data_IF_214883219770
#
_entry.id   IF_214883219770
#
_cell.length_a   1.000
_cell.length_b   1.000
_cell.length_c   1.000
_cell.angle_alpha   90.00
_cell.angle_beta   90.00
_cell.angle_gamma   90.00
#
_symmetry.space_group_name_H-M   'P 1'
#
loop_
_entity.id
_entity.type
_entity.pdbx_description
1 polymer ?
#
# COMPACT_ATOMS: atom_id res chain seq x y z
N UNK A 1 -7.08 -8.93 3.38
CA UNK A 1 -8.69 -8.40 3.47
C UNK A 1 -9.61 -9.60 2.39
N UNK A 2 -10.49 -9.64 2.71
CA UNK A 2 -11.28 -10.75 2.11
C UNK A 2 -11.98 -10.41 0.53
N UNK A 3 -11.57 -10.82 -0.22
CA UNK A 3 -11.62 -10.94 -1.71
C UNK A 3 -11.17 -9.60 -1.96
N UNK A 4 -11.42 -8.37 -2.25
CA UNK A 4 -10.59 -7.28 -2.97
C UNK A 4 -9.74 -6.32 -1.96
N UNK A 5 -8.63 -5.65 -2.52
CA UNK A 5 -7.94 -4.43 -1.83
C UNK A 5 -7.69 -3.51 -2.82
N UNK A 6 -8.60 -1.99 -2.72
CA UNK A 6 -8.48 -1.03 -3.71
C UNK A 6 -8.27 -1.71 -4.80
N UNK A 7 -9.44 -2.29 -5.37
CA UNK A 7 -9.79 -3.03 -6.48
C UNK A 7 -8.68 -4.44 -7.13
N UNK A 8 -8.01 -4.30 -6.29
CA UNK A 8 -6.73 -5.26 -6.90
C UNK A 8 -6.84 -7.03 -6.04
N UNK A 9 -6.86 -8.06 -6.71
CA UNK A 9 -7.50 -9.31 -6.35
C UNK A 9 -6.19 -10.13 -5.69
N UNK A 10 -6.01 -10.96 -4.68
CA UNK A 10 -5.02 -11.55 -4.43
C UNK A 10 -3.87 -11.06 -3.53
N UNK A 11 -4.57 -9.92 -2.85
CA UNK A 11 -3.64 -9.08 -1.82
C UNK A 11 -3.98 -9.81 -0.47
N UNK A 12 -3.03 -10.76 0.00
CA UNK A 12 -3.10 -11.23 1.41
C UNK A 12 -3.02 -10.84 2.64
N UNK A 13 -1.59 -9.91 2.63
CA UNK A 13 -1.41 -8.97 3.83
C UNK A 13 -1.28 -7.03 3.42
N UNK A 14 -1.49 -6.61 4.19
CA UNK A 14 -1.04 -5.04 4.19
C UNK A 14 -0.96 -4.50 5.53
N UNK A 15 0.54 -5.29 5.78
CA UNK A 15 0.80 -4.70 7.47
C UNK A 15 0.93 -3.55 7.11
N UNK A 16 1.22 -3.00 8.76
CA UNK A 16 1.50 -1.94 9.21
C UNK A 16 3.10 -1.77 9.24
N UNK A 17 3.44 -1.11 9.13
CA UNK A 17 5.12 -0.42 9.51
C UNK A 17 6.00 -0.97 10.32
N UNK A 18 4.93 -1.34 11.80
CA UNK A 18 5.74 -1.62 12.64
C UNK A 18 5.51 -2.92 12.37
N UNK A 19 4.41 -3.59 11.76
CA UNK A 19 4.24 -5.30 11.25
C UNK A 19 6.15 -5.94 10.67
N UNK A 20 5.67 -5.04 9.68
CA UNK A 20 6.67 -4.86 8.65
C UNK A 20 8.41 -5.00 9.00
N UNK A 21 8.36 -3.92 10.00
CA UNK A 21 9.91 -3.98 10.97
C UNK A 21 10.06 -5.35 11.57
N UNK A 22 9.05 -5.83 12.12
CA UNK A 22 9.12 -7.26 12.89
C UNK A 22 9.40 -8.42 11.97
N UNK A 23 8.46 -8.26 11.01
CA UNK A 23 8.75 -9.42 10.04
C UNK A 23 10.26 -9.25 9.48
N UNK A 24 10.44 -7.97 8.77
CA UNK A 24 12.26 -7.89 8.80
C UNK A 24 13.41 -9.04 9.51
N UNK A 25 13.47 -8.82 10.92
CA UNK A 25 14.21 -8.62 11.89
C UNK A 25 13.51 -10.31 12.06
N UNK A 26 12.74 -10.88 11.78
CA UNK A 26 12.33 -12.11 12.23
C UNK A 26 12.90 -13.12 10.49
N UNK A 27 12.80 -12.39 10.27
CA UNK A 27 13.17 -12.99 8.58
C UNK A 27 14.87 -13.02 8.67
N UNK A 28 15.48 -12.63 9.42
CA UNK A 28 16.89 -12.20 9.68
C UNK A 28 17.71 -10.96 9.22
N UNK A 29 17.25 -10.22 8.63
CA UNK A 29 17.55 -8.49 8.54
C UNK A 29 17.87 -7.94 9.62
N UNK A 30 18.96 -7.50 9.53
CA UNK A 30 19.17 -6.07 10.56
C UNK A 30 19.63 -4.61 9.86
N UNK A 31 19.87 -3.63 10.75
CA UNK A 31 20.07 -2.55 10.34
C UNK A 31 19.09 -2.05 9.13
N UNK A 32 17.71 -2.46 10.33
CA UNK A 32 16.34 -1.90 9.84
C UNK A 32 16.11 -0.75 9.32
N UNK A 33 15.68 0.29 8.19
CA UNK A 33 16.07 1.83 8.88
C UNK A 33 13.93 2.16 7.54
N UNK A 34 13.60 2.85 8.09
CA UNK A 34 12.04 3.07 7.57
C UNK A 34 12.27 4.11 7.36
N UNK A 35 12.21 4.55 5.96
CA UNK A 35 12.18 5.61 4.66
C UNK A 35 11.01 6.40 4.78
N UNK A 36 10.00 6.13 5.01
CA UNK A 36 8.42 6.85 5.13
C UNK A 36 7.65 6.06 4.69
N UNK A 37 6.41 6.55 5.24
CA UNK A 37 5.24 6.28 4.25
C UNK A 37 4.27 7.79 3.16
N UNK A 38 4.49 6.95 2.42
CA UNK A 38 3.50 7.95 0.79
C UNK A 38 2.44 7.37 0.68
N UNK A 39 1.42 8.24 0.67
CA UNK A 39 -0.21 8.13 0.45
C UNK A 39 -0.29 7.48 -0.83
N UNK A 40 -0.95 6.56 -1.58
CA UNK A 40 -0.56 5.87 -3.02
C UNK A 40 -1.53 7.15 -3.84
N UNK A 41 -2.25 8.35 -3.42
CA UNK A 41 -3.30 8.25 -4.57
C UNK A 41 -2.81 9.75 -5.76
N UNK A 42 -1.42 10.54 -5.27
CA UNK A 42 -1.59 10.94 -6.10
C UNK A 42 -0.52 10.80 -7.15
N UNK A 43 0.47 9.88 -6.92
CA UNK A 43 1.57 9.56 -8.16
C UNK A 43 0.66 8.52 -9.08
N UNK A 44 -0.12 7.91 -8.79
CA UNK A 44 -0.98 7.20 -10.26
C UNK A 44 -2.43 7.73 -10.28
N UNK A 45 -2.34 8.27 -11.37
CA UNK A 45 -3.45 8.75 -11.85
C UNK A 45 -3.64 8.22 -13.53
N UNK A 46 -5.01 8.59 -14.22
CA UNK A 46 -5.29 8.30 -15.27
C UNK A 46 -4.88 9.47 -16.15
N UNK A 47 -4.39 8.87 -17.36
CA UNK A 47 -4.01 9.88 -18.60
C UNK A 47 -4.11 9.69 -19.43
N UNK A 48 -3.72 10.56 -20.62
CA UNK A 48 -4.45 10.69 -21.78
C UNK A 48 -4.10 8.79 -22.57
N UNK A 49 -2.79 8.69 -22.27
CA UNK A 49 -2.39 7.36 -22.91
C UNK A 49 -3.48 5.96 -22.42
N UNK A 50 -4.55 6.18 -21.62
CA UNK A 50 -4.64 4.73 -20.72
C UNK A 50 -6.07 4.96 -20.22
N UNK A 51 -6.78 3.95 -20.92
CA UNK A 51 -8.23 4.00 -20.42
C UNK A 51 -8.78 2.87 -18.98
N UNK A 52 -7.83 2.74 -18.42
CA UNK A 52 -7.85 1.89 -17.38
C UNK A 52 -8.30 2.31 -16.05
N UNK A 53 -9.23 1.78 -14.80
CA UNK A 53 -9.08 2.42 -13.74
C UNK A 53 -7.97 2.46 -13.07
N UNK A 54 -7.61 3.65 -12.85
CA UNK A 54 -7.07 4.13 -11.89
C UNK A 54 -7.05 4.12 -10.18
N UNK A 55 -6.05 4.65 -9.39
CA UNK A 55 -6.13 4.58 -7.99
C UNK A 55 -7.03 5.35 -7.66
N UNK A 56 -7.63 6.53 -8.19
CA UNK A 56 -8.85 7.80 -8.01
C UNK A 56 -10.12 6.99 -7.95
N UNK A 57 -10.50 5.86 -8.67
CA UNK A 57 -11.42 4.56 -8.92
C UNK A 57 -12.23 3.67 -8.24
N UNK A 58 -10.80 3.67 -7.31
CA UNK A 58 -10.71 2.56 -5.60
C UNK A 58 -10.57 3.35 -4.74
N UNK A 59 -10.94 4.56 -4.44
CA UNK A 59 -11.04 5.61 -3.17
C UNK A 59 -12.08 6.03 -3.46
N UNK A 60 -12.49 5.96 -1.37
CA UNK A 60 -14.05 6.80 -1.04
C UNK A 60 -13.48 8.34 -1.38
N UNK A 61 -14.47 9.34 -1.33
CA UNK A 61 -14.68 11.10 -1.91
C UNK A 61 -13.47 11.66 -1.05
N UNK A 62 -13.40 10.93 0.01
CA UNK A 62 -12.46 11.92 0.59
C UNK A 62 -11.23 11.12 1.27
N UNK A 63 -10.80 9.93 0.00
CA UNK A 63 -9.33 9.44 -0.30
C UNK A 63 -9.20 8.69 1.50
N UNK A 64 -9.90 8.59 1.87
CA UNK A 64 -9.08 7.99 3.32
C UNK A 64 -9.48 6.94 3.64
N UNK A 65 -10.52 6.12 2.29
CA UNK A 65 -10.86 4.08 2.60
C UNK A 65 -11.22 4.01 1.10
N UNK A 66 -10.78 2.84 1.05
CA UNK A 66 -11.15 2.12 -0.23
C UNK A 66 -12.32 2.08 -0.90
N UNK A 67 -12.79 1.88 -1.77
CA UNK A 67 -14.64 1.67 -1.89
C UNK A 67 -14.82 0.21 -1.39
N UNK A 68 -14.12 -0.36 -1.02
CA UNK A 68 -14.05 -2.05 -0.52
C UNK A 68 -14.38 -2.08 1.07
N UNK A 69 -14.48 -0.70 1.25
CA UNK A 69 -14.24 -0.62 3.18
C UNK A 69 -13.42 -0.09 3.74
N UNK A 70 -11.92 -0.80 3.19
CA UNK A 70 -10.62 -0.63 3.71
C UNK A 70 -10.40 0.60 4.11
N UNK A 71 -8.44 0.95 5.03
CA UNK A 71 -8.01 1.49 4.67
C UNK A 71 -7.03 2.42 3.52
N UNK A 72 -7.57 3.27 3.04
CA UNK A 72 -6.87 3.89 2.08
C UNK A 72 -5.28 2.93 1.74
N UNK A 73 -4.59 2.83 0.52
CA UNK A 73 -3.38 2.46 1.13
C UNK A 73 -2.25 3.08 1.09
N UNK A 74 -1.18 3.29 2.00
CA UNK A 74 0.41 3.69 1.97
C UNK A 74 1.39 2.89 1.64
N UNK A 75 2.23 3.26 1.20
CA UNK A 75 3.77 2.65 0.68
C UNK A 75 4.51 3.18 1.84
N UNK A 76 5.13 1.96 2.22
CA UNK A 76 5.90 2.25 3.12
C UNK A 76 7.36 1.89 2.72
N UNK A 77 8.81 2.44 2.72
CA UNK A 77 9.49 2.40 2.06
C UNK A 77 10.57 1.98 3.05
N UNK A 78 11.63 0.54 3.14
CA UNK A 78 12.60 0.12 3.96
C UNK A 78 14.35 0.00 3.30
N UNK A 79 15.08 -0.19 3.89
CA UNK A 79 16.04 -0.65 4.02
C UNK A 79 16.16 -1.42 5.12
N UNK A 80 17.40 -2.54 4.62
CA UNK A 80 17.37 -3.56 5.46
C UNK A 80 19.06 -4.14 4.93
N UNK A 81 19.99 -4.66 5.73
CA UNK A 81 21.39 -5.67 5.60
C UNK A 81 20.70 -7.04 6.23
N UNK A 82 21.34 -8.21 5.22
CA UNK A 82 21.42 -9.38 5.90
C UNK A 82 22.56 -9.50 6.46
#
# INVERSE_FOLDING_TARGET
>A
PEGRYAGARGIWMVPTAEAMRRWLHRSGFRHIEFHGAYAYGREQRRTEQGDLPSTGDFLNADGRYTVDGQPAPWRHYFSARR
#
